data_IF_047723095498
#
_entry.id   IF_047723095498
#
_cell.length_a   1.000
_cell.length_b   1.000
_cell.length_c   1.000
_cell.angle_alpha   90.00
_cell.angle_beta   90.00
_cell.angle_gamma   90.00
#
_symmetry.space_group_name_H-M   'P 1'
#
loop_
_entity.id
_entity.type
_entity.pdbx_description
1 polymer ?
#
# COMPACT_ATOMS: atom_id res chain seq x y z
N UNK A 1 -32.56 -15.59 15.35
CA UNK A 1 -32.56 -17.14 15.08
C UNK A 1 -32.21 -17.44 13.40
N UNK A 2 -30.79 -17.65 13.48
CA UNK A 2 -29.77 -17.87 12.36
C UNK A 2 -30.09 -18.67 11.54
N UNK A 3 -30.07 -18.61 10.30
CA UNK A 3 -30.12 -19.84 9.18
C UNK A 3 -29.08 -18.84 8.30
N UNK A 4 -27.88 -20.28 8.32
CA UNK A 4 -26.82 -20.06 7.25
C UNK A 4 -27.15 -20.35 6.09
N UNK A 5 -27.21 -19.98 5.22
CA UNK A 5 -26.90 -20.66 3.42
C UNK A 5 -25.53 -19.99 2.99
N UNK A 6 -24.52 -21.12 2.87
CA UNK A 6 -23.47 -20.68 1.51
C UNK A 6 -24.35 -21.19 0.31
N UNK A 7 -24.19 -20.32 -0.61
CA UNK A 7 -23.93 -20.13 -2.32
C UNK A 7 -22.88 -20.09 -2.65
N UNK A 8 -22.28 -21.17 -3.38
CA UNK A 8 -21.20 -21.29 -3.77
C UNK A 8 -21.85 -20.86 -4.96
N UNK A 9 -20.86 -20.27 -5.94
CA UNK A 9 -20.93 -19.93 -7.41
C UNK A 9 -21.48 -18.47 -7.57
N UNK A 10 -20.88 -16.94 -8.15
CA UNK A 10 -20.89 -15.93 -8.28
C UNK A 10 -21.22 -15.98 -10.00
N UNK A 11 -22.65 -15.81 -10.14
CA UNK A 11 -23.06 -15.23 -11.52
C UNK A 11 -23.97 -14.17 -11.28
N UNK A 12 -23.65 -13.18 -11.70
CA UNK A 12 -25.01 -11.97 -11.80
C UNK A 12 -24.70 -11.64 -13.44
N UNK A 13 -25.82 -12.13 -14.17
CA UNK A 13 -26.09 -11.44 -15.46
C UNK A 13 -27.01 -10.46 -15.76
N UNK A 14 -26.37 -9.26 -16.42
CA UNK A 14 -26.56 -8.37 -17.65
C UNK A 14 -28.48 -7.87 -17.78
N UNK A 15 -28.21 -6.39 -17.13
CA UNK A 15 -30.02 -5.89 -17.79
C UNK A 15 -28.52 -4.93 -18.45
N UNK A 16 -28.85 -4.46 -19.93
CA UNK A 16 -28.43 -3.73 -20.98
C UNK A 16 -29.37 -2.25 -20.61
N UNK A 17 -28.42 -0.96 -20.91
CA UNK A 17 -29.12 0.14 -20.84
C UNK A 17 -27.98 0.93 -20.23
N UNK A 18 -27.49 1.75 -21.03
CA UNK A 18 -26.15 2.94 -20.99
C UNK A 18 -25.49 2.94 -19.90
N UNK A 19 -24.54 1.54 -19.23
CA UNK A 19 -24.00 1.53 -18.18
C UNK A 19 -22.82 1.24 -19.12
N UNK A 20 -22.09 1.84 -18.36
CA UNK A 20 -20.13 1.84 -19.14
C UNK A 20 -20.01 0.47 -18.46
N UNK A 21 -19.40 -0.17 -19.27
CA UNK A 21 -19.16 -1.90 -18.75
C UNK A 21 -18.17 -1.76 -18.31
N UNK A 22 -18.57 -2.22 -17.03
CA UNK A 22 -17.31 -2.61 -16.24
C UNK A 22 -16.15 -3.38 -16.42
N UNK A 23 -15.04 -2.83 -16.09
CA UNK A 23 -13.90 -3.90 -16.26
C UNK A 23 -13.47 -4.80 -15.43
N UNK A 24 -14.34 -6.47 -15.74
CA UNK A 24 -13.90 -7.28 -14.75
C UNK A 24 -12.24 -7.36 -14.42
N UNK A 25 -11.88 -7.48 -13.42
CA UNK A 25 -10.18 -7.39 -13.17
C UNK A 25 -10.08 -8.84 -12.03
N UNK A 26 -9.29 -10.07 -12.69
CA UNK A 26 -9.16 -10.99 -12.16
C UNK A 26 -7.96 -10.60 -10.66
N UNK A 27 -8.10 -11.60 -9.62
CA UNK A 27 -7.56 -11.23 -8.49
C UNK A 27 -6.10 -11.12 -8.30
N UNK A 28 -5.16 -11.74 -9.44
CA UNK A 28 -4.06 -11.72 -10.12
C UNK A 28 -3.68 -10.26 -10.57
N UNK A 29 -4.32 -10.06 -10.58
CA UNK A 29 -3.99 -8.83 -11.99
C UNK A 29 -3.31 -7.35 -11.24
N UNK A 30 -2.00 -7.20 -12.36
CA UNK A 30 -1.41 -5.28 -11.47
C UNK A 30 -2.22 -4.78 -12.00
N UNK A 31 -1.92 -3.30 -11.10
CA UNK A 31 -2.42 -1.74 -11.34
C UNK A 31 -2.41 -1.59 -12.54
N UNK A 32 -0.96 -1.68 -13.39
CA UNK A 32 -0.45 -1.00 -14.14
C UNK A 32 -1.42 -2.24 -15.91
N UNK A 33 -1.55 -3.56 -15.17
CA UNK A 33 -2.50 -4.14 -16.66
C UNK A 33 -3.74 -4.09 -16.43
N UNK A 34 -4.52 -3.54 -15.55
CA UNK A 34 -5.84 -2.76 -14.93
C UNK A 34 -6.02 -1.46 -15.91
N UNK A 35 -5.38 -0.68 -15.65
CA UNK A 35 -5.21 0.63 -16.06
C UNK A 35 -5.01 0.52 -17.59
N UNK A 36 -3.67 -0.29 -18.14
CA UNK A 36 -3.78 -0.60 -19.48
C UNK A 36 -5.02 -1.39 -20.36
N UNK A 37 -5.38 -2.31 -19.34
CA UNK A 37 -6.87 -2.48 -20.28
C UNK A 37 -8.21 -1.43 -19.95
N UNK A 38 -7.98 -0.02 -19.32
CA UNK A 38 -8.98 0.76 -19.60
C UNK A 38 -8.92 1.32 -20.61
N UNK A 39 -7.45 1.58 -21.20
CA UNK A 39 -6.50 2.71 -21.97
C UNK A 39 -7.09 1.79 -23.33
N UNK A 40 -7.00 0.93 -23.55
CA UNK A 40 -7.28 -0.07 -24.35
C UNK A 40 -9.08 -0.31 -24.82
N UNK A 41 -9.80 0.04 -23.97
CA UNK A 41 -11.24 -0.31 -24.17
C UNK A 41 -11.66 1.13 -24.12
N UNK A 42 -11.37 2.16 -23.73
CA UNK A 42 -11.63 3.22 -24.16
C UNK A 42 -10.77 4.01 -25.11
N UNK A 43 -9.74 3.48 -25.55
CA UNK A 43 -9.07 4.12 -26.83
C UNK A 43 -7.87 5.03 -26.64
N UNK A 44 -7.64 5.21 -25.43
CA UNK A 44 -6.72 5.98 -24.82
C UNK A 44 -4.89 5.53 -25.19
N UNK A 45 -4.35 5.69 -26.51
CA UNK A 45 -3.21 5.28 -26.70
C UNK A 45 -1.92 5.43 -26.35
N UNK A 46 -2.25 6.94 -24.91
CA UNK A 46 -1.18 7.37 -24.50
C UNK A 46 -1.21 6.50 -23.41
N UNK A 47 -0.10 5.60 -23.10
CA UNK A 47 0.78 4.80 -22.05
C UNK A 47 1.45 5.64 -21.33
N UNK A 48 2.01 6.79 -21.09
CA UNK A 48 3.00 7.17 -20.47
C UNK A 48 3.38 7.33 -19.03
N UNK A 49 1.50 7.18 -18.44
CA UNK A 49 1.29 7.11 -17.15
C UNK A 49 1.54 5.55 -15.99
N UNK A 50 1.40 4.47 -17.11
CA UNK A 50 1.82 3.55 -16.91
C UNK A 50 3.25 3.03 -17.62
N UNK A 51 3.93 3.16 -18.54
CA UNK A 51 5.17 2.67 -19.10
C UNK A 51 6.30 3.38 -19.37
N UNK A 52 7.38 3.95 -18.73
CA UNK A 52 8.10 4.68 -18.57
C UNK A 52 8.76 4.80 -20.04
N UNK A 53 9.55 5.87 -20.41
CA UNK A 53 10.25 6.28 -21.48
C UNK A 53 11.18 5.47 -22.03
N UNK A 54 11.97 4.67 -21.47
CA UNK A 54 13.29 3.31 -21.27
C UNK A 54 12.12 1.95 -21.84
N UNK A 55 10.71 1.80 -21.26
CA UNK A 55 10.35 0.52 -21.97
C UNK A 55 9.85 -0.04 -20.95
N UNK A 56 9.83 0.08 -19.67
CA UNK A 56 9.40 -0.38 -18.20
C UNK A 56 7.84 0.15 -17.90
N UNK A 57 7.52 -0.65 -16.81
CA UNK A 57 6.59 -0.49 -15.85
C UNK A 57 6.97 0.62 -15.04
N UNK A 58 6.35 1.78 -14.99
CA UNK A 58 6.69 2.95 -14.26
C UNK A 58 6.24 2.36 -12.45
N UNK A 59 7.35 2.80 -12.08
CA UNK A 59 6.75 2.75 -10.19
C UNK A 59 6.07 2.62 -9.94
N UNK A 60 4.96 3.67 -9.64
CA UNK A 60 3.85 4.47 -9.41
C UNK A 60 2.96 4.16 -10.76
N UNK A 61 1.73 3.62 -10.97
CA UNK A 61 1.18 3.63 -12.20
C UNK A 61 0.23 4.57 -11.70
N UNK A 62 -0.83 5.95 -12.52
CA UNK A 62 -1.88 6.21 -12.22
C UNK A 62 -2.96 6.71 -13.34
N UNK A 63 -4.03 7.00 -13.09
CA UNK A 63 -4.95 7.05 -14.11
C UNK A 63 -4.82 7.99 -15.44
N UNK A 64 -5.08 8.12 -16.32
CA UNK A 64 -5.28 9.68 -17.26
C UNK A 64 -6.26 10.64 -16.59
N UNK A 65 -6.17 11.77 -16.60
CA UNK A 65 -7.00 12.26 -16.26
C UNK A 65 -8.69 12.29 -17.31
N UNK A 66 -8.22 12.03 -18.18
CA UNK A 66 -9.89 12.16 -19.27
C UNK A 66 -10.29 10.44 -18.87
N UNK A 67 -9.88 9.76 -18.52
CA UNK A 67 -10.59 8.42 -17.97
C UNK A 67 -10.86 8.03 -16.52
N UNK A 68 -10.17 9.55 -15.57
CA UNK A 68 -10.16 8.82 -14.02
C UNK A 68 -11.58 9.04 -13.67
N UNK A 69 -12.40 9.56 -14.15
CA UNK A 69 -14.01 9.34 -13.46
C UNK A 69 -14.35 7.97 -13.77
N UNK A 70 -13.78 7.42 -14.74
CA UNK A 70 -14.35 5.59 -14.79
C UNK A 70 -13.60 5.10 -13.94
N UNK A 71 -12.77 5.34 -12.80
CA UNK A 71 -13.09 4.14 -11.65
C UNK A 71 -13.27 4.56 -10.23
N UNK A 72 -14.26 5.81 -10.66
CA UNK A 72 -15.42 6.35 -9.39
C UNK A 72 -16.71 4.80 -8.97
N UNK A 73 -16.55 4.53 -10.40
CA UNK A 73 -17.54 3.16 -10.44
C UNK A 73 -16.94 2.38 -9.34
N UNK A 74 -16.15 1.45 -9.88
CA UNK A 74 -15.49 0.36 -8.91
C UNK A 74 -15.17 0.35 -7.14
N UNK A 75 -15.73 -0.83 -6.87
CA UNK A 75 -15.14 -0.44 -5.22
C UNK A 75 -14.10 -0.53 -4.77
N UNK A 76 -14.01 0.43 -3.92
CA UNK A 76 -12.47 1.14 -3.16
C UNK A 76 -11.65 -0.50 -2.58
N UNK A 77 -12.29 -0.79 -2.13
CA UNK A 77 -11.72 -2.66 -1.43
C UNK A 77 -10.77 -3.18 -2.64
N UNK A 78 -11.37 -3.12 -4.07
CA UNK A 78 -11.39 -3.72 -4.91
C UNK A 78 -9.79 -3.13 -5.67
N UNK A 79 -10.09 -1.48 -5.77
CA UNK A 79 -8.87 -0.79 -6.16
C UNK A 79 -7.63 -1.23 -5.07
N UNK A 80 -7.76 -1.40 -4.08
CA UNK A 80 -6.82 -1.38 -2.60
C UNK A 80 -6.35 -2.63 -3.32
N UNK A 81 -6.64 -4.10 -3.06
CA UNK A 81 -6.43 -5.04 -3.68
C UNK A 81 -5.16 -5.09 -4.82
N UNK A 82 -5.75 -3.95 -5.61
CA UNK A 82 -4.89 -3.73 -7.04
C UNK A 82 -3.42 -2.98 -7.06
N UNK A 83 -3.31 -2.05 -6.07
CA UNK A 83 -1.96 -1.68 -5.46
C UNK A 83 -1.45 -2.13 -4.40
N UNK A 84 -2.31 -2.54 -4.15
CA UNK A 84 -1.21 -4.17 -3.04
C UNK A 84 -0.57 -5.04 -3.64
N UNK A 85 -1.23 -5.86 -4.21
CA UNK A 85 -0.56 -6.51 -4.91
C UNK A 85 0.25 -5.91 -6.04
N UNK A 86 0.26 -4.88 -6.70
CA UNK A 86 1.30 -4.43 -7.43
C UNK A 86 2.55 -3.77 -7.03
N UNK A 87 2.66 -4.30 -5.48
CA UNK A 87 3.74 -3.31 -4.37
C UNK A 87 4.05 -2.17 -4.84
N UNK A 88 3.43 -1.14 -5.19
CA UNK A 88 2.77 0.09 -5.20
C UNK A 88 3.02 0.71 -3.57
N UNK A 89 2.37 -0.03 -2.65
CA UNK A 89 2.73 0.55 -1.18
C UNK A 89 3.87 -0.57 -0.75
N UNK A 90 3.97 0.23 -0.34
CA UNK A 90 5.61 -0.33 0.54
C UNK A 90 4.93 -0.26 2.25
N UNK A 91 4.64 -1.34 2.49
CA UNK A 91 4.04 -0.87 4.26
C UNK A 91 5.56 -0.60 5.04
N UNK A 92 5.30 0.48 5.94
CA UNK A 92 6.32 0.57 6.92
C UNK A 92 6.86 -0.34 7.65
N UNK A 93 7.62 -0.47 8.30
CA UNK A 93 8.35 -1.61 8.76
C UNK A 93 7.85 -1.21 10.41
N UNK A 94 7.68 -0.17 10.81
CA UNK A 94 7.04 0.45 11.90
C UNK A 94 6.29 0.39 12.22
N UNK A 95 5.39 -0.56 13.66
CA UNK A 95 4.16 -0.78 14.17
C UNK A 95 3.55 0.61 14.71
N UNK A 96 4.21 1.40 14.96
CA UNK A 96 3.78 2.78 15.62
C UNK A 96 3.71 3.49 14.00
N UNK A 97 3.11 3.54 13.61
CA UNK A 97 3.37 3.95 12.43
C UNK A 97 1.37 4.69 11.70
N UNK A 98 1.65 5.51 11.07
CA UNK A 98 0.48 5.28 9.90
C UNK A 98 -0.19 4.43 9.23
N UNK A 99 -1.38 4.41 10.12
CA UNK A 99 -2.17 3.04 9.53
C UNK A 99 -2.57 2.86 8.18
N UNK A 100 -2.66 4.60 7.35
CA UNK A 100 -3.52 4.58 6.88
C UNK A 100 -2.57 5.43 5.37
N UNK A 101 -1.20 4.96 5.80
CA UNK A 101 -0.67 5.39 4.67
C UNK A 101 -0.68 4.79 3.13
N UNK A 102 -1.45 4.06 2.64
CA UNK A 102 -1.65 3.25 1.85
C UNK A 102 -2.64 3.96 0.42
N UNK A 103 -3.28 4.89 1.49
CA UNK A 103 -4.94 5.97 1.44
C UNK A 103 -4.21 6.82 0.32
N UNK A 104 -2.82 7.06 0.35
CA UNK A 104 -1.98 8.28 -0.56
C UNK A 104 -1.60 7.75 -1.50
N UNK A 105 -1.37 6.79 -1.80
CA UNK A 105 -1.09 5.74 -2.94
C UNK A 105 -2.14 5.45 -4.31
N UNK A 106 -3.21 4.87 -3.25
CA UNK A 106 -4.32 4.63 -3.74
C UNK A 106 -5.07 5.64 -4.70
N UNK A 107 -5.34 7.13 -3.95
CA UNK A 107 -5.73 8.39 -4.35
C UNK A 107 -4.56 8.78 -5.70
N UNK A 108 -3.96 8.36 -5.47
CA UNK A 108 -3.11 8.95 -6.27
C UNK A 108 -2.63 8.11 -7.58
N UNK A 109 -3.10 6.68 -7.63
CA UNK A 109 -2.68 5.53 -8.60
C UNK A 109 -4.35 6.26 -9.25
N UNK A 110 -5.65 5.88 -8.49
CA UNK A 110 -6.92 5.67 -9.13
C UNK A 110 -7.50 7.21 -9.42
N UNK A 111 -7.15 8.01 -8.07
CA UNK A 111 -8.25 9.19 -8.15
C UNK A 111 -7.91 10.64 -8.49
N UNK A 112 -6.77 10.01 -8.15
CA UNK A 112 -6.09 12.03 -8.73
C UNK A 112 -6.00 12.78 -10.14
N UNK A 113 -6.05 11.84 -10.85
CA UNK A 113 -5.84 11.66 -12.36
C UNK A 113 -4.14 12.52 -12.48
N UNK A 114 -3.37 11.69 -13.36
CA UNK A 114 -2.02 12.22 -14.26
C UNK A 114 -1.69 12.53 -15.38
N UNK A 115 -1.32 13.46 -15.98
CA UNK A 115 -0.36 13.50 -16.92
C UNK A 115 0.54 12.49 -17.12
N UNK A 116 1.40 12.54 -18.55
CA UNK A 116 2.31 11.54 -18.79
C UNK A 116 3.65 11.89 -17.73
N UNK A 117 3.92 10.27 -17.33
CA UNK A 117 4.71 10.12 -16.21
C UNK A 117 6.17 10.48 -17.15
N UNK A 118 6.71 11.47 -15.80
CA UNK A 118 8.38 12.16 -15.86
C UNK A 118 9.07 10.65 -15.09
N UNK A 119 8.67 9.71 -14.40
CA UNK A 119 9.59 8.18 -13.40
C UNK A 119 10.22 7.55 -14.34
N UNK A 120 11.40 7.26 -13.90
CA UNK A 120 12.35 6.23 -14.47
C UNK A 120 11.79 5.26 -14.06
N UNK A 121 11.76 4.27 -15.37
CA UNK A 121 11.36 2.84 -15.34
C UNK A 121 11.49 1.90 -14.28
N UNK A 122 11.10 1.03 -14.01
CA UNK A 122 11.60 0.49 -12.35
C UNK A 122 11.01 -1.32 -12.86
N UNK A 123 10.45 -1.19 -13.38
CA UNK A 123 9.66 -3.02 -13.50
C UNK A 123 9.88 -3.25 -15.19
N UNK A 124 10.55 -4.47 -15.44
CA UNK A 124 10.64 -4.99 -16.87
C UNK A 124 8.71 -5.54 -16.94
N UNK A 125 8.92 -5.21 -18.30
CA UNK A 125 7.51 -5.69 -19.01
C UNK A 125 7.60 -7.19 -19.19
N UNK A 126 7.44 -7.97 -18.28
CA UNK A 126 7.37 -9.76 -18.45
C UNK A 126 6.16 -10.50 -18.26
N UNK A 127 5.85 -11.66 -19.19
CA UNK A 127 4.98 -12.35 -19.27
C UNK A 127 5.02 -13.50 -19.46
N UNK A 128 4.24 -14.80 -19.47
CA UNK A 128 3.87 -15.77 -19.57
C UNK A 128 2.73 -16.10 -20.91
N UNK A 129 3.52 -16.45 -22.36
CA UNK A 129 2.52 -16.54 -23.35
C UNK A 129 1.27 -17.98 -23.29
N UNK A 130 1.69 -18.64 -22.45
CA UNK A 130 0.56 -19.50 -22.34
C UNK A 130 -0.16 -19.41 -21.41
N UNK A 131 0.18 -18.52 -20.09
CA UNK A 131 -0.65 -17.65 -18.90
C UNK A 131 -1.60 -16.77 -20.38
N UNK A 132 -1.25 -15.84 -20.93
CA UNK A 132 -2.09 -15.18 -21.66
C UNK A 132 -3.18 -15.55 -22.31
N UNK A 133 -2.71 -16.57 -23.26
CA UNK A 133 -3.50 -17.38 -23.83
C UNK A 133 -4.36 -18.45 -23.45
N UNK A 134 -3.91 -19.39 -21.85
CA UNK A 134 -5.18 -19.60 -21.20
C UNK A 134 -5.97 -18.68 -20.64
N UNK A 135 -5.42 -17.25 -20.14
CA UNK A 135 -6.76 -16.37 -19.49
C UNK A 135 -7.82 -15.73 -21.10
N UNK A 136 -7.05 -15.36 -22.20
CA UNK A 136 -8.31 -15.33 -23.70
C UNK A 136 -8.84 -16.59 -23.35
N UNK A 137 -8.73 -17.48 -23.44
CA UNK A 137 -9.58 -18.62 -23.51
C UNK A 137 -10.37 -18.60 -22.30
N UNK A 138 -10.31 -18.38 -20.75
CA UNK A 138 -11.20 -18.32 -19.86
C UNK A 138 -12.07 -17.08 -19.74
N UNK A 139 -11.41 -15.67 -19.97
CA UNK A 139 -12.19 -14.79 -19.75
C UNK A 139 -12.30 -13.82 -21.04
N UNK A 140 -11.77 -13.96 -22.50
CA UNK A 140 -12.38 -13.83 -23.43
C UNK A 140 -10.66 -12.54 -23.15
N UNK A 141 -10.11 -12.47 -22.14
CA UNK A 141 -8.98 -11.42 -22.69
C UNK A 141 -7.73 -11.61 -22.07
N UNK A 142 -6.18 -11.56 -22.50
CA UNK A 142 -5.13 -11.58 -21.68
C UNK A 142 -5.36 -10.29 -20.42
N UNK A 143 -4.27 -10.52 -19.59
CA UNK A 143 -3.61 -9.61 -18.14
C UNK A 143 -2.35 -9.59 -18.25
N UNK A 144 -1.70 -8.50 -17.40
CA UNK A 144 -0.24 -9.06 -17.32
C UNK A 144 -0.33 -8.98 -15.24
N UNK A 145 -0.20 -10.32 -15.11
CA UNK A 145 -0.47 -10.55 -13.46
C UNK A 145 0.93 -10.03 -12.44
N UNK A 146 -0.07 -9.05 -11.52
CA UNK A 146 0.74 -8.51 -10.25
C UNK A 146 2.23 -9.45 -9.99
N UNK A 147 2.50 -10.77 -9.77
CA UNK A 147 3.68 -11.18 -9.26
C UNK A 147 4.91 -11.24 -10.44
N UNK A 148 4.11 -10.87 -11.70
CA UNK A 148 5.14 -10.83 -12.75
C UNK A 148 5.85 -9.52 -12.58
N UNK A 149 6.03 -8.72 -11.86
CA UNK A 149 6.58 -7.13 -11.47
C UNK A 149 7.75 -7.72 -10.71
N UNK A 150 7.89 -9.22 -10.03
CA UNK A 150 9.00 -9.27 -8.83
C UNK A 150 9.26 -10.75 -9.45
N UNK A 151 8.73 -11.44 -10.72
CA UNK A 151 9.46 -12.95 -10.76
C UNK A 151 9.74 -13.02 -11.70
N UNK A 152 10.84 -13.93 -12.05
CA UNK A 152 11.16 -14.03 -13.37
C UNK A 152 10.62 -15.31 -13.91
N UNK A 153 9.83 -15.94 -13.31
CA UNK A 153 9.15 -17.48 -13.30
C UNK A 153 7.97 -17.52 -13.25
N UNK A 154 7.52 -18.00 -13.81
CA UNK A 154 5.70 -18.80 -14.22
C UNK A 154 5.75 -20.07 -13.35
N UNK A 155 5.31 -19.26 -12.33
CA UNK A 155 4.68 -21.12 -11.48
C UNK A 155 3.84 -22.17 -12.39
N UNK A 156 2.33 -21.44 -13.06
CA UNK A 156 1.76 -22.45 -13.33
C UNK A 156 2.05 -23.50 -14.77
N UNK A 157 2.98 -22.97 -15.46
CA UNK A 157 3.84 -23.25 -16.49
C UNK A 157 5.22 -23.84 -16.56
N UNK A 158 5.71 -23.91 -15.50
CA UNK A 158 6.90 -23.85 -15.26
C UNK A 158 8.47 -23.37 -16.36
N UNK A 159 7.94 -22.20 -16.43
CA UNK A 159 9.04 -21.61 -17.51
C UNK A 159 9.48 -20.04 -16.97
N UNK A 160 10.43 -19.57 -17.59
CA UNK A 160 10.34 -17.51 -17.44
C UNK A 160 9.99 -17.76 -18.16
N UNK A 161 9.78 -16.16 -17.49
CA UNK A 161 8.82 -15.44 -18.09
C UNK A 161 9.71 -14.53 -19.62
N UNK A 162 8.49 -14.51 -20.58
CA UNK A 162 9.63 -13.74 -21.51
C UNK A 162 9.52 -12.50 -21.25
N UNK A 163 10.16 -11.80 -22.29
CA UNK A 163 10.09 -10.57 -22.36
C UNK A 163 10.29 -9.78 -23.94
N UNK A 164 9.63 -8.90 -24.27
CA UNK A 164 10.00 -8.18 -25.85
C UNK A 164 11.07 -6.74 -25.84
N UNK A 165 11.57 -6.68 -26.54
CA UNK A 165 12.19 -5.89 -26.96
C UNK A 165 10.95 -5.14 -27.80
N UNK A 166 9.97 -3.99 -28.14
CA UNK A 166 9.37 -2.89 -28.21
C UNK A 166 9.77 -1.51 -29.06
N UNK A 167 9.23 -1.21 -29.72
CA UNK A 167 9.50 -0.10 -30.40
C UNK A 167 9.52 0.79 -29.13
N UNK A 168 9.95 1.83 -28.47
CA UNK A 168 9.62 3.11 -27.53
C UNK A 168 8.80 4.08 -27.74
N UNK A 169 8.97 4.76 -29.07
CA UNK A 169 7.75 5.31 -29.67
C UNK A 169 6.26 4.72 -29.66
N UNK A 170 6.29 3.34 -29.78
CA UNK A 170 4.65 3.16 -29.66
C UNK A 170 4.51 1.87 -29.00
N UNK A 171 4.69 1.95 -27.57
CA UNK A 171 4.62 0.64 -26.51
C UNK A 171 3.14 0.01 -26.47
N UNK A 172 1.52 1.18 -27.01
CA UNK A 172 0.17 0.65 -26.96
C UNK A 172 0.26 -0.32 -27.88
N UNK A 173 0.56 -0.10 -28.97
CA UNK A 173 0.09 -1.22 -29.87
C UNK A 173 0.91 -2.39 -29.64
N UNK A 174 1.96 -2.58 -28.84
CA UNK A 174 2.95 -4.14 -28.58
C UNK A 174 2.15 -4.52 -27.32
N UNK A 175 1.76 -3.40 -26.23
CA UNK A 175 0.97 -4.46 -25.27
C UNK A 175 -0.36 -5.11 -25.61
N UNK A 176 -1.40 -3.91 -26.66
CA UNK A 176 -2.16 -4.36 -26.87
C UNK A 176 -2.17 -5.93 -27.72
N UNK A 177 -1.38 -6.04 -28.34
CA UNK A 177 -1.16 -7.25 -29.12
C UNK A 177 -0.80 -8.48 -28.48
N UNK A 178 0.13 -8.05 -27.56
CA UNK A 178 0.12 -8.93 -26.79
C UNK A 178 -0.60 -9.47 -25.78
N UNK A 179 -1.80 -8.75 -25.20
CA UNK A 179 -2.82 -9.00 -24.70
C UNK A 179 -3.53 -9.42 -25.36
N UNK A 180 -4.18 -9.33 -26.62
CA UNK A 180 -4.59 -10.07 -27.61
C UNK A 180 -4.25 -11.51 -28.07
N UNK A 181 -2.79 -11.88 -27.23
CA UNK A 181 -1.95 -13.47 -27.80
C UNK A 181 -1.25 -12.53 -29.20
N UNK A 182 -1.06 -12.12 -29.34
CA UNK A 182 -0.19 -12.14 -30.58
C UNK A 182 1.19 -11.50 -30.31
N UNK A 183 2.10 -12.81 -29.92
CA UNK A 183 3.53 -12.17 -29.98
C UNK A 183 4.53 -12.46 -31.02
N UNK A 184 5.38 -11.24 -30.95
CA UNK A 184 6.27 -11.83 -31.87
C UNK A 184 7.46 -12.65 -31.57
N UNK A 185 7.87 -13.02 -33.05
CA UNK A 185 8.93 -13.97 -32.80
C UNK A 185 10.23 -13.85 -32.00
N UNK A 186 10.68 -12.53 -32.27
CA UNK A 186 12.18 -12.69 -31.52
C UNK A 186 11.27 -12.23 -29.72
N UNK A 187 11.24 -13.15 -29.02
CA UNK A 187 11.23 -13.01 -27.22
C UNK A 187 12.38 -13.38 -26.35
N UNK A 188 13.18 -12.74 -25.67
CA UNK A 188 13.62 -13.16 -24.46
C UNK A 188 13.35 -13.69 -23.44
N UNK A 189 14.42 -14.30 -22.60
CA UNK A 189 14.06 -15.18 -21.51
C UNK A 189 15.14 -14.42 -20.93
N UNK A 190 14.85 -13.85 -19.49
CA UNK A 190 16.41 -13.65 -18.81
C UNK A 190 16.52 -15.46 -17.87
N UNK A 191 17.83 -15.52 -17.14
CA UNK A 191 18.49 -16.19 -16.17
C UNK A 191 17.43 -15.97 -15.71
N UNK A 192 17.06 -16.95 -14.22
CA UNK A 192 16.25 -17.13 -13.16
C UNK A 192 16.83 -16.06 -12.15
N UNK A 193 16.52 -14.90 -12.06
CA UNK A 193 17.36 -14.37 -10.47
C UNK A 193 16.62 -14.00 -9.62
N UNK A 194 15.61 -14.11 -9.98
CA UNK A 194 13.95 -13.91 -8.56
C UNK A 194 12.80 -14.68 -8.75
N UNK A 195 12.68 -15.47 -7.40
CA UNK A 195 11.44 -16.60 -7.44
C UNK A 195 10.89 -16.27 -5.96
N UNK A 196 9.46 -15.67 -6.50
CA UNK A 196 8.11 -15.39 -5.69
C UNK A 196 7.30 -16.37 -5.35
N UNK A 197 7.09 -17.19 -4.52
CA UNK A 197 6.18 -17.41 -4.23
C UNK A 197 4.83 -17.10 -4.02
N UNK A 198 3.78 -16.84 -4.80
CA UNK A 198 2.35 -16.34 -4.53
C UNK A 198 1.89 -17.16 -3.34
N UNK A 199 2.03 -16.14 -2.13
CA UNK A 199 0.70 -16.31 -1.43
C UNK A 199 0.54 -14.80 -0.87
N UNK A 200 -0.73 -14.07 -1.19
CA UNK A 200 -0.89 -13.03 -0.09
C UNK A 200 -2.93 -12.34 -0.67
N UNK A 201 -3.31 -13.29 0.77
CA UNK A 201 -4.58 -12.69 0.87
C UNK A 201 -4.02 -10.96 1.28
N UNK A 202 -4.92 -9.82 1.25
CA UNK A 202 -4.97 -8.72 1.26
C UNK A 202 -4.49 -8.95 3.02
N UNK A 203 -3.47 -8.56 3.62
CA UNK A 203 -2.99 -8.51 4.94
C UNK A 203 -2.24 -7.39 5.18
N UNK A 204 -3.20 -6.19 6.17
CA UNK A 204 -2.37 -4.85 6.08
C UNK A 204 -2.06 -5.73 7.73
N UNK A 205 -0.55 -5.26 7.94
CA UNK A 205 -0.12 -5.06 9.19
C UNK A 205 -0.66 -4.54 10.01
N UNK A 206 -1.02 -5.32 11.13
CA UNK A 206 -1.89 -4.32 12.12
C UNK A 206 -1.04 -3.62 12.75
N UNK A 207 -1.62 -1.94 12.70
CA UNK A 207 -0.62 -0.74 13.33
C UNK A 207 -0.79 -0.46 14.73
N UNK A 208 -0.08 0.37 15.03
CA UNK A 208 -0.05 0.60 16.83
C UNK A 208 -0.64 2.09 17.06
N UNK A 209 -1.52 2.74 17.90
CA UNK A 209 -1.70 3.96 18.28
C UNK A 209 -0.22 4.09 19.08
N UNK A 210 -0.32 6.33 19.05
CA UNK A 210 0.65 6.90 19.71
C UNK A 210 0.41 6.11 21.40
N UNK A 211 -1.04 6.37 21.81
CA UNK A 211 -1.26 5.80 23.25
C UNK A 211 -0.67 4.65 23.57
N UNK A 212 -0.53 4.12 22.67
CA UNK A 212 -0.32 2.21 23.38
C UNK A 212 1.40 2.51 23.03
N UNK A 213 2.00 3.27 22.31
CA UNK A 213 3.17 3.76 22.47
C UNK A 213 3.66 4.36 23.53
N UNK A 214 3.19 5.01 24.31
CA UNK A 214 3.22 5.85 25.82
C UNK A 214 3.20 4.69 26.19
N UNK A 215 2.27 3.80 26.38
CA UNK A 215 2.30 2.78 27.26
C UNK A 215 3.50 1.46 27.23
N UNK A 216 3.81 1.18 26.52
CA UNK A 216 4.97 0.52 25.93
C UNK A 216 6.09 0.99 26.20
N UNK A 217 6.52 2.41 26.18
CA UNK A 217 7.30 3.11 26.37
C UNK A 217 7.79 2.80 28.18
N UNK A 218 6.64 3.23 29.07
CA UNK A 218 6.71 2.73 30.29
C UNK A 218 7.26 1.73 30.38
N UNK A 219 6.19 0.42 29.86
CA UNK A 219 6.20 -0.79 30.01
C UNK A 219 8.12 -1.18 30.13
N UNK A 220 8.53 -0.88 29.36
CA UNK A 220 10.24 -1.43 28.85
C UNK A 220 11.12 -0.45 29.55
N UNK A 221 10.33 0.33 30.12
CA UNK A 221 11.72 1.26 31.06
C UNK A 221 11.55 0.70 31.99
N UNK A 222 10.58 -0.22 33.12
CA UNK A 222 11.15 -1.11 33.64
C UNK A 222 12.00 -2.32 33.61
N UNK A 223 11.88 -2.77 32.34
CA UNK A 223 12.52 -4.45 31.69
C UNK A 223 13.29 -4.27 30.83
N UNK A 224 14.31 -2.74 31.41
CA UNK A 224 15.45 -2.89 30.69
C UNK A 224 16.44 -3.78 30.32
N UNK A 225 16.35 -5.37 31.01
CA UNK A 225 17.29 -6.60 31.31
C UNK A 225 16.72 -7.01 29.84
N UNK A 226 15.07 -6.80 28.86
CA UNK A 226 14.93 -7.55 27.97
C UNK A 226 15.64 -7.08 26.57
N UNK A 227 16.18 -5.89 26.78
CA UNK A 227 17.35 -5.63 25.78
C UNK A 227 18.75 -6.13 26.13
N UNK A 228 18.44 -7.21 25.24
CA UNK A 228 19.70 -7.99 25.20
C UNK A 228 20.36 -8.17 23.56
N UNK A 229 21.96 -8.41 23.91
CA UNK A 229 22.43 -8.61 22.53
C UNK A 229 21.38 -9.17 21.84
N UNK A 230 20.73 -10.09 21.65
CA UNK A 230 19.64 -10.74 20.60
C UNK A 230 18.88 -9.62 20.26
N UNK A 231 18.21 -8.74 21.09
CA UNK A 231 17.27 -7.60 20.73
C UNK A 231 17.66 -6.94 19.96
N UNK A 232 19.15 -5.81 20.57
CA UNK A 232 19.75 -5.36 19.96
C UNK A 232 20.20 -5.84 18.21
N UNK A 233 20.26 -6.82 18.34
CA UNK A 233 20.64 -7.51 16.78
C UNK A 233 19.24 -7.56 15.76
N UNK A 234 18.39 -8.19 16.32
CA UNK A 234 16.93 -7.78 15.73
C UNK A 234 15.98 -6.27 15.74
N UNK A 235 16.46 -5.18 16.21
CA UNK A 235 16.57 -3.66 16.18
C UNK A 235 17.31 -3.44 15.25
N UNK A 236 18.39 -4.21 14.76
CA UNK A 236 19.70 -3.92 13.53
C UNK A 236 20.79 -3.21 13.84
N UNK A 237 21.31 -3.33 14.79
CA UNK A 237 22.36 -2.54 15.77
C UNK A 237 22.85 -3.70 16.30
N UNK A 238 24.41 -2.89 16.23
CA UNK A 238 25.18 -4.07 16.68
C UNK A 238 25.78 -4.37 18.29
N UNK A 239 24.80 -3.96 18.97
CA UNK A 239 24.87 -3.99 20.42
C UNK A 239 24.15 -2.99 21.07
N UNK A 240 23.55 -3.67 22.44
CA UNK A 240 22.70 -3.47 23.16
C UNK A 240 22.72 -2.15 23.54
N UNK A 241 24.21 -1.55 24.18
CA UNK A 241 24.07 0.25 24.04
C UNK A 241 23.99 0.80 23.20
N UNK A 242 24.06 0.63 21.88
CA UNK A 242 23.05 1.74 21.18
C UNK A 242 21.43 1.71 20.95
N UNK A 243 20.80 0.56 21.18
CA UNK A 243 19.46 0.09 21.89
C UNK A 243 19.58 1.23 22.71
N UNK A 244 20.15 1.39 23.90
CA UNK A 244 19.89 1.81 25.11
C UNK A 244 19.81 3.35 25.21
N UNK A 245 21.02 3.75 23.97
CA UNK A 245 20.62 5.40 23.83
C UNK A 245 19.21 6.14 23.31
N UNK A 246 18.42 4.99 22.61
CA UNK A 246 17.26 5.51 21.90
C UNK A 246 16.31 5.79 23.47
N UNK A 247 16.35 4.93 24.55
CA UNK A 247 15.18 5.20 25.65
C UNK A 247 16.12 6.07 27.12
N UNK A 248 17.54 6.35 27.02
CA UNK A 248 18.18 6.66 28.09
C UNK A 248 19.08 7.99 27.41
N UNK A 249 19.15 9.09 28.47
CA UNK A 249 20.29 9.80 27.69
C UNK A 249 21.62 9.58 28.71
N UNK A 250 23.12 10.14 28.20
CA UNK A 250 24.45 9.69 28.96
C UNK A 250 24.22 9.96 30.13
N UNK A 251 23.61 10.53 30.66
CA UNK A 251 23.38 10.41 32.06
C UNK A 251 22.52 10.01 33.14
N UNK A 252 22.39 8.57 32.01
CA UNK A 252 20.81 7.70 32.78
C UNK A 252 19.70 7.52 32.66
N UNK A 253 19.26 9.26 32.40
CA UNK A 253 17.66 9.19 32.58
C UNK A 253 17.14 9.02 31.79
N UNK A 254 15.64 8.86 31.45
CA UNK A 254 14.72 8.44 30.31
C UNK A 254 14.91 9.44 29.98
N UNK A 255 14.82 8.91 28.38
CA UNK A 255 14.23 10.66 27.53
C UNK A 255 12.98 9.69 26.54
N UNK A 256 12.23 10.45 26.10
CA UNK A 256 11.26 10.54 25.06
C UNK A 256 11.44 9.76 23.39
N UNK A 257 11.56 7.86 23.49
CA UNK A 257 11.54 7.91 22.24
C UNK A 257 10.80 7.99 21.20
N UNK A 258 11.45 7.85 20.16
CA UNK A 258 11.14 8.43 18.79
C UNK A 258 10.06 6.58 18.38
N UNK A 259 8.80 7.22 18.10
CA UNK A 259 7.54 5.46 17.49
C UNK A 259 8.43 4.77 17.04
N UNK A 260 9.56 5.11 16.37
CA UNK A 260 10.08 3.96 14.86
C UNK A 260 11.06 3.16 15.87
N UNK A 261 11.60 4.10 16.87
CA UNK A 261 12.47 2.81 17.71
C UNK A 261 11.83 1.99 18.80
N UNK A 262 10.81 2.47 19.32
CA UNK A 262 10.10 1.96 20.35
C UNK A 262 9.05 0.84 19.39
N UNK A 263 8.77 0.70 18.20
CA UNK A 263 8.63 -0.18 17.02
C UNK A 263 9.31 -1.49 16.80
N UNK A 264 10.56 -1.16 16.44
CA UNK A 264 11.76 -1.69 16.49
C UNK A 264 12.01 -2.50 17.72
N UNK A 265 12.04 -2.02 18.51
CA UNK A 265 12.25 -2.95 20.12
C UNK A 265 10.78 -3.70 20.20
N UNK A 266 9.96 -3.66 20.02
CA UNK A 266 8.85 -4.07 20.45
C UNK A 266 8.63 -5.12 19.33
N UNK A 267 9.50 -5.25 18.48
CA UNK A 267 9.04 -6.06 17.11
C UNK A 267 10.11 -7.37 17.58
N UNK A 268 11.36 -6.78 17.93
CA UNK A 268 12.59 -7.75 18.54
C UNK A 268 11.67 -8.43 19.60
N UNK A 269 11.76 -7.46 20.48
CA UNK A 269 10.60 -8.75 21.43
C UNK A 269 10.02 -9.85 21.34
N UNK A 270 9.19 -9.41 20.30
CA UNK A 270 8.15 -9.91 19.91
C UNK A 270 9.15 -11.69 19.55
N UNK A 271 9.98 -11.42 18.70
CA UNK A 271 10.76 -12.65 17.61
C UNK A 271 11.41 -13.07 19.31
N UNK A 272 12.51 -12.12 19.86
CA UNK A 272 13.15 -13.03 20.82
C UNK A 272 12.37 -13.38 22.29
N UNK A 273 11.64 -13.13 22.93
CA UNK A 273 10.88 -12.74 23.60
C UNK A 273 9.23 -13.11 23.62
N UNK A 274 8.94 -13.76 23.00
CA UNK A 274 7.10 -13.55 22.78
C UNK A 274 6.02 -13.85 23.44
N UNK A 275 6.77 -14.85 24.90
CA UNK A 275 5.69 -14.72 25.87
C UNK A 275 5.63 -13.24 26.43
N UNK A 276 6.70 -12.14 26.47
CA UNK A 276 7.16 -11.20 27.18
C UNK A 276 6.11 -9.97 26.33
N UNK A 277 6.26 -10.30 24.90
CA UNK A 277 5.31 -9.76 23.87
C UNK A 277 3.72 -10.02 23.98
N UNK A 278 3.42 -11.17 24.15
CA UNK A 278 2.24 -11.80 24.18
C UNK A 278 1.34 -10.75 25.99
N UNK A 279 2.43 -11.10 27.17
CA UNK A 279 1.50 -10.37 28.45
C UNK A 279 1.40 -9.14 27.66
N UNK A 280 2.40 -8.30 27.35
CA UNK A 280 2.50 -6.82 27.01
C UNK A 280 1.10 -6.50 26.07
N UNK A 281 0.64 -7.44 24.86
CA UNK A 281 -0.34 -7.07 24.17
C UNK A 281 -1.59 -7.29 24.55
N UNK A 282 -1.75 -8.31 25.32
CA UNK A 282 -2.73 -8.85 25.90
C UNK A 282 -3.49 -7.92 27.27
N UNK A 283 -2.29 -7.55 27.95
CA UNK A 283 -2.78 -6.92 29.05
C UNK A 283 -2.88 -5.15 28.96
N UNK A 284 -2.22 -4.89 27.47
CA UNK A 284 -2.11 -3.38 27.84
C UNK A 284 -3.01 -2.93 26.55
N UNK A 285 -2.91 -3.83 25.29
CA UNK A 285 -4.39 -3.62 24.14
C UNK A 285 -5.49 -4.49 23.47
N UNK A 286 -6.11 -3.49 22.94
CA UNK A 286 -7.38 -4.15 22.62
C UNK A 286 -7.41 -3.01 20.59
N UNK A 287 -7.28 -4.17 19.99
CA UNK A 287 -7.95 -4.25 18.29
C UNK A 287 -9.23 -3.59 18.13
N UNK A 288 -8.95 -2.42 17.33
CA UNK A 288 -10.37 -1.64 17.09
C UNK A 288 -10.37 -1.73 15.56
N UNK A 289 -11.26 -1.63 14.59
CA UNK A 289 -11.67 -1.10 13.19
C UNK A 289 -11.80 -0.06 13.39
N UNK A 290 -10.94 0.59 11.69
CA UNK A 290 -11.14 1.90 11.60
C UNK A 290 -11.63 2.13 10.21
N UNK A 291 -12.61 2.53 9.92
CA UNK A 291 -13.10 3.08 8.68
C UNK A 291 -12.04 4.21 8.09
N UNK A 292 -11.65 4.06 7.13
CA UNK A 292 -10.44 4.79 6.32
C UNK A 292 -10.58 4.97 4.80
N UNK A 293 -11.64 4.72 3.81
CA UNK A 293 -12.01 4.96 2.95
C UNK A 293 -11.85 6.19 2.46
N UNK A 294 -11.62 6.24 1.27
CA UNK A 294 -11.49 7.52 -0.02
C UNK A 294 -12.53 8.07 0.15
N UNK A 295 -13.24 7.57 -1.12
CA UNK A 295 -15.08 7.38 -1.67
C UNK A 295 -16.12 7.77 -0.23
N UNK A 296 -15.73 7.01 0.37
CA UNK A 296 -16.52 7.13 1.66
C UNK A 296 -15.82 6.37 3.27
N UNK A 297 -15.73 6.62 4.04
CA UNK A 297 -15.04 6.24 5.46
C UNK A 297 -15.03 4.98 5.37
N UNK A 298 -16.24 4.20 5.27
CA UNK A 298 -16.78 3.17 5.36
C UNK A 298 -16.49 2.28 4.42
N UNK A 299 -15.94 2.63 3.22
CA UNK A 299 -15.82 1.68 1.86
C UNK A 299 -14.26 0.62 2.32
N UNK A 300 -13.69 1.05 2.99
CA UNK A 300 -12.02 0.41 3.58
C UNK A 300 -12.54 -0.03 5.28
N UNK A 301 -11.74 -0.90 5.60
CA UNK A 301 -11.53 -1.29 7.02
C UNK A 301 -10.40 -1.43 7.36
N UNK A 302 -9.74 -0.68 8.43
CA UNK A 302 -8.37 -1.59 8.74
C UNK A 302 -8.02 -1.87 10.50
N UNK A 303 -7.48 -2.97 10.85
CA UNK A 303 -7.30 -3.51 12.15
C UNK A 303 -6.40 -2.11 12.82
N UNK A 304 -6.31 -2.13 13.85
CA UNK A 304 -5.29 -0.80 14.67
C UNK A 304 -5.74 -0.93 16.06
N UNK A 305 -4.28 -1.26 16.55
CA UNK A 305 -4.10 -1.31 18.00
C UNK A 305 -4.05 -0.24 19.24
N UNK A 306 -5.00 -0.25 20.11
CA UNK A 306 -4.70 0.61 20.87
C UNK A 306 -4.81 0.57 22.36
N UNK A 307 -4.22 1.25 23.51
CA UNK A 307 -4.78 1.60 24.37
C UNK A 307 -6.14 0.73 24.85
N UNK A 308 -5.91 -0.18 25.33
CA UNK A 308 -7.69 -1.16 26.44
C UNK A 308 -7.98 0.05 27.07
N UNK A 309 -7.86 0.62 28.08
CA UNK A 309 -8.61 1.76 29.10
C UNK A 309 -8.68 3.32 28.50
N UNK A 310 -8.34 3.28 27.10
CA UNK A 310 -8.32 4.47 26.61
C UNK A 310 -9.80 4.27 25.22
N UNK A 311 -10.41 5.49 26.06
CA UNK A 311 -11.57 5.82 25.04
C UNK A 311 -11.07 6.79 23.78
N UNK A 312 -11.38 5.84 22.46
CA UNK A 312 -11.13 6.81 21.64
C UNK A 312 -11.91 7.12 20.58
N UNK A 313 -13.42 7.40 21.64
CA UNK A 313 -14.30 8.35 21.05
C UNK A 313 -14.13 9.58 21.60
N UNK A 314 -13.36 10.00 22.95
CA UNK A 314 -12.75 11.23 23.48
C UNK A 314 -11.18 11.46 23.51
N UNK A 315 -10.68 10.52 22.64
CA UNK A 315 -9.67 10.81 22.43
C UNK A 315 -8.91 12.12 22.15
N UNK A 316 -8.40 13.09 22.76
CA UNK A 316 -7.51 13.96 22.55
C UNK A 316 -6.62 14.38 21.46
N UNK A 317 -5.79 13.08 21.44
CA UNK A 317 -4.39 12.97 20.71
C UNK A 317 -4.61 13.46 19.43
N UNK A 318 -3.76 14.90 18.80
CA UNK A 318 -4.25 14.81 17.33
C UNK A 318 -3.50 14.08 16.41
N UNK A 319 -2.62 13.40 17.15
CA UNK A 319 -1.95 12.39 16.03
C UNK A 319 -3.06 10.78 15.89
N UNK A 320 -3.45 10.84 16.71
CA UNK A 320 -3.95 9.63 16.86
C UNK A 320 -5.28 9.44 15.48
N UNK A 321 -5.14 8.27 14.71
CA UNK A 321 -6.26 8.02 13.97
C UNK A 321 -7.33 7.42 14.23
N UNK A 322 -7.63 7.23 15.08
CA UNK A 322 -8.73 5.93 15.67
C UNK A 322 -9.21 7.60 16.19
N UNK A 323 -8.83 8.69 16.47
CA UNK A 323 -9.39 9.63 17.17
C UNK A 323 -10.21 10.71 15.67
N UNK A 324 -9.20 10.83 14.64
CA UNK A 324 -9.33 11.59 13.58
C UNK A 324 -10.58 10.38 12.79
N UNK A 325 -11.06 9.33 13.34
CA UNK A 325 -11.96 8.57 12.72
C UNK A 325 -13.55 8.75 12.57
N UNK A 326 -13.46 9.21 13.94
CA UNK A 326 -15.00 9.31 14.71
C UNK A 326 -15.27 11.06 14.02
N UNK A 327 -16.49 11.09 13.58
CA UNK A 327 -16.62 12.19 12.25
C UNK A 327 -16.99 13.82 13.59
N UNK A 328 -17.08 13.51 14.79
CA UNK A 328 -17.29 14.95 15.76
C UNK A 328 -16.06 15.28 16.30
N UNK A 329 -14.93 14.86 16.19
CA UNK A 329 -13.68 14.51 16.73
C UNK A 329 -12.85 15.24 15.42
N UNK A 330 -12.98 14.74 14.34
CA UNK A 330 -12.27 15.82 13.10
C UNK A 330 -13.19 17.13 13.11
N UNK A 331 -14.28 17.36 13.34
CA UNK A 331 -14.68 18.71 13.18
C UNK A 331 -13.93 19.56 14.28
N UNK A 332 -13.42 19.01 15.21
CA UNK A 332 -12.89 19.82 16.76
C UNK A 332 -11.34 19.98 16.58
N UNK A 333 -11.23 18.90 16.25
CA UNK A 333 -9.71 18.99 15.65
C UNK A 333 -9.23 20.37 14.22
N UNK A 334 -9.84 19.99 13.52
CA UNK A 334 -10.00 20.58 12.39
C UNK A 334 -10.49 22.80 12.86
N UNK A 335 -11.22 22.67 14.17
CA UNK A 335 -11.72 24.03 14.52
C UNK A 335 -10.38 24.46 15.61
N UNK A 336 -9.79 23.36 16.28
CA UNK A 336 -8.75 23.65 17.20
C UNK A 336 -7.63 24.40 16.60
N UNK A 337 -7.08 23.62 15.31
CA UNK A 337 -5.94 23.79 14.59
C UNK A 337 -6.23 24.96 13.42
N UNK A 338 -7.31 25.68 13.54
CA UNK A 338 -8.04 26.70 12.69
C UNK A 338 -7.69 28.11 13.91
N UNK A 339 -8.12 27.70 15.25
CA UNK A 339 -8.18 28.74 16.44
C UNK A 339 -6.69 28.79 17.13
N UNK A 340 -6.06 28.54 17.07
CA UNK A 340 -4.44 28.35 17.76
C UNK A 340 -3.33 28.40 17.17
N UNK A 341 -3.87 28.83 15.53
CA UNK A 341 -2.23 29.15 15.07
C UNK A 341 -2.50 30.07 15.15
N UNK A 342 -0.94 30.63 15.37
CA UNK A 342 -0.54 32.13 15.32
C UNK A 342 -0.13 32.35 13.92
N UNK A 343 0.44 33.88 13.64
CA UNK A 343 0.55 33.81 12.05
C UNK A 343 1.50 33.74 11.77
N UNK A 344 2.36 33.34 12.66
CA UNK A 344 3.73 32.51 12.21
C UNK A 344 3.46 31.27 12.08
N UNK A 345 2.78 30.35 12.59
CA UNK A 345 2.29 29.41 12.08
C UNK A 345 1.46 29.01 11.30
N UNK A 346 0.51 30.17 10.53
CA UNK A 346 -0.26 30.28 9.85
C UNK A 346 0.74 30.72 8.67
N UNK A 347 2.00 30.82 8.56
CA UNK A 347 3.13 30.84 7.81
C UNK A 347 3.69 29.42 7.41
N UNK A 348 4.29 29.08 8.37
CA UNK A 348 5.26 28.00 8.49
C UNK A 348 4.00 26.90 7.70
N UNK A 349 2.71 26.56 8.11
CA UNK A 349 1.73 25.49 7.27
C UNK A 349 1.39 25.95 5.83
N UNK A 350 1.30 27.03 5.57
CA UNK A 350 1.67 27.56 3.72
C UNK A 350 2.55 27.30 3.47
N UNK A 351 3.89 27.59 4.10
CA UNK A 351 5.38 27.28 3.59
C UNK A 351 5.16 25.47 3.51
N UNK A 352 4.78 24.72 5.05
CA UNK A 352 4.92 23.06 4.47
C UNK A 352 4.15 22.91 3.15
N UNK A 353 2.55 23.40 3.22
CA UNK A 353 2.07 23.35 1.62
C UNK A 353 2.44 23.81 0.34
N UNK A 354 2.93 24.61 0.83
CA UNK A 354 3.78 25.05 -0.26
C UNK A 354 5.08 24.86 -1.03
N UNK A 355 5.68 24.26 -0.49
CA UNK A 355 7.37 23.19 0.09
C UNK A 355 7.13 22.02 -1.10
N UNK A 356 5.68 21.55 -0.38
CA UNK A 356 5.63 19.96 -1.04
C UNK A 356 4.85 20.22 -2.35
N UNK A 357 5.02 21.54 -3.06
CA UNK A 357 4.28 21.69 -4.32
C UNK A 357 5.55 22.62 -5.41
N UNK A 358 6.70 22.96 -4.98
CA UNK A 358 7.53 24.05 -5.75
C UNK A 358 9.17 23.32 -5.54
N UNK A 359 9.31 22.13 -5.16
CA UNK A 359 10.33 21.41 -5.28
C UNK A 359 10.54 20.95 -6.40
N UNK A 360 10.37 20.92 -7.61
CA UNK A 360 10.70 20.51 -9.03
C UNK A 360 10.35 21.36 -10.35
N UNK A 361 10.87 22.87 -9.54
CA UNK A 361 10.77 23.31 -11.28
C UNK A 361 11.93 24.67 -11.17
N UNK A 362 13.66 24.19 -11.41
CA UNK A 362 14.18 25.42 -11.87
C UNK A 362 15.37 25.64 -11.19
N UNK A 363 16.76 25.11 -11.62
CA UNK A 363 17.90 25.78 -12.28
C UNK A 363 18.72 26.47 -10.80
#
# INVERSE_FOLDING_TARGET
MISSTILAKGEVSLVWGNKLKMIISPSDESAHSFILRHHIVYGASDVSNIVSKSGYWVRQPGVLDSIVHLYQQYEEHHLLVLVMNSHIVKETRAIFSNPQYFLSRLNDTFYKGRGASQQSGYYIIKFCPDCIRAQIREFGFGYFKACWLCSDFCVQHHQTLQNIDYPLFNPYDYLQKILSGHFPARMHSYEIRRYQIEKTLLKFAVKASPCLAEIFQKWIRKRLHLIDEKVAGECGVDDRARVLVWLLHDDGRFRNAAHVHLGLILKAIQKVYSNHYLDFINTHSKTIIIPCGIKSRETVFIPFMVHNENDCQKCLEINCFASCSIPVVCSIVQQNLREEMNLCDKIIYREYIGQNTSFFFSK
#
